data_IF_280296859853
#
_entry.id   IF_280296859853
#
_cell.length_a   1.000
_cell.length_b   1.000
_cell.length_c   1.000
_cell.angle_alpha   90.00
_cell.angle_beta   90.00
_cell.angle_gamma   90.00
#
_symmetry.space_group_name_H-M   'P 1'
#
loop_
_entity.id
_entity.type
_entity.pdbx_description
1 polymer ?
#
# COMPACT_ATOMS: atom_id res chain seq x y z
N UNK A 1 -31.93 -29.88 0.31
CA UNK A 1 -30.84 -28.75 0.06
C UNK A 1 -29.93 -28.94 -0.94
N UNK A 2 -29.05 -30.15 -1.31
CA UNK A 2 -28.37 -30.39 -2.47
C UNK A 2 -29.03 -30.05 -3.90
N UNK A 3 -30.37 -30.55 -3.91
CA UNK A 3 -30.80 -30.73 -5.12
C UNK A 3 -31.46 -29.16 -5.75
N UNK A 4 -32.08 -28.06 -4.55
CA UNK A 4 -32.26 -27.07 -4.66
C UNK A 4 -31.08 -25.64 -5.54
N UNK A 5 -29.87 -26.27 -4.50
CA UNK A 5 -28.50 -25.69 -4.60
C UNK A 5 -27.66 -26.27 -6.26
N UNK A 6 -28.08 -27.64 -7.28
CA UNK A 6 -27.75 -27.45 -7.93
C UNK A 6 -28.70 -27.06 -9.03
N UNK A 7 -30.17 -26.90 -8.84
CA UNK A 7 -31.16 -26.00 -9.79
C UNK A 7 -30.60 -24.72 -10.07
N UNK A 8 -29.87 -24.30 -8.88
CA UNK A 8 -29.81 -22.63 -8.43
C UNK A 8 -28.60 -22.46 -9.40
N UNK A 9 -27.34 -23.09 -9.71
CA UNK A 9 -26.32 -23.16 -10.23
C UNK A 9 -26.24 -23.56 -11.45
N UNK A 10 -27.38 -24.54 -12.03
CA UNK A 10 -27.87 -24.61 -13.37
C UNK A 10 -28.51 -23.43 -14.50
N UNK A 11 -29.24 -22.95 -13.35
CA UNK A 11 -29.90 -21.47 -13.96
C UNK A 11 -29.09 -20.40 -13.92
N UNK A 12 -28.32 -20.54 -13.37
CA UNK A 12 -27.46 -19.04 -13.00
C UNK A 12 -25.83 -19.28 -14.89
N UNK A 13 -26.50 -20.87 -14.96
CA UNK A 13 -25.01 -21.34 -15.94
C UNK A 13 -26.06 -21.02 -17.14
N UNK A 14 -27.22 -20.10 -17.12
CA UNK A 14 -28.14 -20.34 -18.33
C UNK A 14 -28.75 -18.96 -18.91
N UNK A 15 -27.73 -18.26 -17.80
CA UNK A 15 -27.55 -16.33 -17.54
C UNK A 15 -26.41 -16.05 -18.46
N UNK A 16 -27.03 -15.02 -19.34
CA UNK A 16 -26.32 -14.03 -19.72
C UNK A 16 -25.25 -12.96 -18.56
N UNK A 17 -24.00 -12.58 -19.48
CA UNK A 17 -23.28 -11.78 -18.10
C UNK A 17 -24.15 -10.77 -17.11
N UNK A 18 -24.61 -10.02 -18.65
CA UNK A 18 -25.37 -9.21 -17.42
C UNK A 18 -26.48 -9.74 -16.73
N UNK A 19 -26.93 -10.40 -16.93
CA UNK A 19 -28.17 -11.29 -15.54
C UNK A 19 -27.37 -11.61 -14.58
N UNK A 20 -26.63 -12.28 -14.54
CA UNK A 20 -25.43 -13.08 -14.04
C UNK A 20 -24.94 -11.98 -12.74
N UNK A 21 -24.38 -10.63 -13.48
CA UNK A 21 -24.22 -9.56 -12.62
C UNK A 21 -25.20 -8.36 -11.67
N UNK A 22 -26.26 -8.93 -12.37
CA UNK A 22 -27.46 -8.09 -11.71
C UNK A 22 -27.71 -9.56 -10.21
N UNK A 23 -27.76 -10.58 -10.41
CA UNK A 23 -28.17 -11.28 -9.80
C UNK A 23 -27.30 -11.69 -8.60
N UNK A 24 -25.80 -11.08 -9.14
CA UNK A 24 -25.00 -11.07 -8.04
C UNK A 24 -25.09 -10.17 -7.10
N UNK A 25 -25.01 -8.68 -7.84
CA UNK A 25 -25.29 -7.34 -6.85
C UNK A 25 -26.60 -7.99 -6.08
N UNK A 26 -27.77 -8.51 -6.39
CA UNK A 26 -28.54 -8.67 -5.77
C UNK A 26 -28.60 -9.71 -4.13
N UNK A 27 -28.11 -10.68 -4.63
CA UNK A 27 -27.60 -12.03 -3.73
C UNK A 27 -26.56 -11.41 -2.56
N UNK A 28 -25.52 -10.15 -2.94
CA UNK A 28 -24.87 -10.09 -2.27
C UNK A 28 -25.21 -9.09 -1.55
N UNK A 29 -26.18 -8.10 -1.78
CA UNK A 29 -27.15 -6.88 -0.78
C UNK A 29 -27.95 -7.61 -0.15
N UNK A 30 -28.23 -8.90 -0.27
CA UNK A 30 -29.00 -9.42 0.36
C UNK A 30 -28.34 -10.23 1.96
N UNK A 31 -27.10 -10.44 1.89
CA UNK A 31 -26.32 -10.95 2.96
C UNK A 31 -26.09 -10.47 4.26
N UNK A 32 -26.20 -11.64 4.88
CA UNK A 32 -26.41 -10.99 6.51
C UNK A 32 -24.60 -10.78 6.93
N UNK A 33 -24.37 -10.09 8.07
CA UNK A 33 -22.83 -10.10 8.32
C UNK A 33 -21.86 -11.60 8.24
N UNK A 34 -22.59 -12.16 8.71
CA UNK A 34 -21.38 -13.36 8.98
C UNK A 34 -21.30 -14.07 7.35
N UNK A 35 -22.44 -13.74 6.41
CA UNK A 35 -22.00 -14.47 4.94
C UNK A 35 -21.23 -13.65 4.75
N UNK A 36 -21.17 -11.88 4.85
CA UNK A 36 -20.11 -10.98 4.16
C UNK A 36 -18.47 -11.68 4.49
N UNK A 37 -18.97 -11.98 5.64
CA UNK A 37 -17.12 -12.38 6.30
C UNK A 37 -16.98 -13.26 5.35
N UNK A 38 -17.97 -15.06 5.11
CA UNK A 38 -17.36 -15.79 4.67
C UNK A 38 -16.87 -15.66 3.03
N UNK A 39 -17.87 -14.33 2.34
CA UNK A 39 -17.55 -14.21 1.07
C UNK A 39 -16.12 -13.47 0.70
N UNK A 40 -15.49 -13.04 2.10
CA UNK A 40 -14.50 -12.22 1.85
C UNK A 40 -13.17 -13.09 2.31
N UNK A 41 -13.14 -14.44 2.88
CA UNK A 41 -12.01 -15.89 2.96
C UNK A 41 -12.46 -16.14 1.95
N UNK A 42 -13.43 -16.58 1.24
CA UNK A 42 -13.81 -17.44 0.03
C UNK A 42 -12.97 -16.35 -1.10
N UNK A 43 -13.38 -15.00 -1.47
CA UNK A 43 -12.96 -14.33 -2.40
C UNK A 43 -11.19 -13.76 -2.08
N UNK A 44 -10.29 -13.95 -0.90
CA UNK A 44 -9.03 -13.50 -1.02
C UNK A 44 -7.96 -14.06 -1.33
N UNK A 45 -8.36 -15.47 -1.93
CA UNK A 45 -7.53 -16.03 -3.19
C UNK A 45 -7.64 -15.76 -4.21
N UNK A 46 -8.86 -15.54 -4.75
CA UNK A 46 -9.18 -15.02 -6.07
C UNK A 46 -9.18 -13.31 -6.31
N UNK A 47 -8.74 -12.88 -5.18
CA UNK A 47 -9.36 -10.94 -5.65
C UNK A 47 -8.08 -10.79 -6.75
N UNK A 48 -8.38 -10.04 -8.40
CA UNK A 48 -8.22 -9.82 -9.23
C UNK A 48 -7.31 -11.01 -10.02
N UNK A 49 -7.42 -12.43 -9.89
CA UNK A 49 -6.72 -13.03 -10.64
C UNK A 49 -7.00 -13.36 -11.81
N UNK A 50 -8.51 -13.02 -11.90
CA UNK A 50 -8.92 -13.34 -13.14
C UNK A 50 -9.46 -11.08 -14.18
N UNK A 51 -9.05 -9.88 -13.00
CA UNK A 51 -9.41 -8.69 -13.33
C UNK A 51 -9.37 -8.57 -14.78
N UNK A 52 -10.14 -7.98 -15.45
CA UNK A 52 -9.74 -7.08 -16.79
C UNK A 52 -8.74 -6.24 -16.43
N UNK A 53 -7.83 -5.44 -17.60
CA UNK A 53 -6.84 -4.59 -17.41
C UNK A 53 -7.34 -3.19 -17.04
N UNK A 54 -8.56 -2.93 -16.79
CA UNK A 54 -9.17 -1.75 -16.74
C UNK A 54 -9.43 -1.61 -14.70
N UNK A 55 -9.17 -2.96 -14.22
CA UNK A 55 -9.26 -3.12 -13.35
C UNK A 55 -8.47 -2.10 -12.24
N UNK A 56 -10.08 -1.31 -11.09
CA UNK A 56 -9.50 -0.19 -10.53
C UNK A 56 -8.50 -0.67 -9.45
N UNK A 57 -7.52 0.15 -9.19
CA UNK A 57 -6.45 0.13 -8.25
C UNK A 57 -7.18 0.84 -6.60
N UNK A 58 -7.21 -0.17 -5.63
CA UNK A 58 -7.63 -0.04 -4.18
C UNK A 58 -6.63 1.03 -3.87
N UNK A 59 -5.72 1.86 -4.05
CA UNK A 59 -5.00 2.56 -3.57
C UNK A 59 -5.60 3.95 -4.68
N UNK A 60 -6.27 4.05 -5.45
CA UNK A 60 -6.52 4.79 -6.49
C UNK A 60 -8.07 5.64 -5.79
N UNK A 61 -8.81 4.28 -5.26
CA UNK A 61 -9.72 4.88 -4.65
C UNK A 61 -9.53 5.37 -3.48
N UNK A 62 -8.50 5.74 -2.56
CA UNK A 62 -8.55 6.30 -1.13
C UNK A 62 -8.12 7.46 -1.27
N UNK A 63 -8.21 8.13 -0.76
CA UNK A 63 -7.52 9.72 -0.53
C UNK A 63 -6.24 9.56 -0.37
N UNK A 64 -5.42 10.61 -0.74
CA UNK A 64 -4.14 10.79 -1.08
C UNK A 64 -3.47 10.22 0.80
N UNK A 65 -4.20 11.13 1.42
CA UNK A 65 -3.61 10.96 3.15
C UNK A 65 -3.71 9.16 3.76
N UNK A 66 -4.37 9.10 2.92
CA UNK A 66 -4.97 7.39 3.34
C UNK A 66 -4.16 6.38 2.89
N UNK A 67 -3.83 6.68 1.78
CA UNK A 67 -2.89 5.74 0.93
C UNK A 67 -1.65 6.19 1.51
N UNK A 68 -1.01 7.32 1.46
CA UNK A 68 0.20 7.72 2.41
C UNK A 68 0.20 7.06 3.40
N UNK A 69 -0.50 7.18 4.23
CA UNK A 69 -0.23 6.32 5.67
C UNK A 69 -0.69 5.04 5.36
N UNK A 70 -1.04 4.52 5.06
CA UNK A 70 -0.89 2.93 4.40
C UNK A 70 0.87 2.34 4.59
N UNK A 71 1.26 3.27 3.25
CA UNK A 71 2.62 2.96 3.15
C UNK A 71 3.40 3.20 3.69
N UNK A 72 3.21 4.28 5.04
CA UNK A 72 3.84 4.52 6.06
C UNK A 72 3.88 3.95 6.86
N UNK A 73 3.29 2.46 7.07
CA UNK A 73 3.48 1.15 7.93
C UNK A 73 4.36 0.74 6.98
N UNK A 74 4.96 0.41 6.11
CA UNK A 74 5.78 -0.96 5.28
C UNK A 74 6.92 -0.51 5.86
N UNK A 75 7.68 -1.86 5.57
CA UNK A 75 9.75 -1.49 5.73
C UNK A 75 9.79 -1.06 4.37
N UNK A 76 11.30 -0.76 4.31
CA UNK A 76 11.66 -0.06 3.03
C UNK A 76 12.07 -1.35 2.12
N UNK A 77 11.94 -2.49 1.93
CA UNK A 77 11.72 -3.47 0.91
C UNK A 77 10.67 -3.78 0.41
N UNK A 78 9.51 -4.05 0.98
CA UNK A 78 8.05 -3.71 0.72
C UNK A 78 8.09 -2.75 0.31
N UNK A 79 8.17 -1.30 0.31
CA UNK A 79 7.91 0.42 -0.50
C UNK A 79 8.26 0.03 -1.63
N UNK A 80 9.89 -0.12 -1.65
CA UNK A 80 10.15 -0.70 -2.82
C UNK A 80 9.56 -1.46 -3.94
N UNK A 81 9.19 -2.88 -3.84
CA UNK A 81 8.09 -3.45 -4.22
C UNK A 81 6.76 -3.01 -4.50
N UNK A 82 6.43 -2.10 -4.21
CA UNK A 82 4.73 -1.49 -3.88
C UNK A 82 5.16 -0.68 -5.09
N UNK A 83 6.87 0.31 -5.50
CA UNK A 83 6.87 1.15 -5.97
C UNK A 83 6.56 0.31 -7.93
N UNK A 84 6.34 -0.66 -7.85
CA UNK A 84 6.57 -1.43 -8.84
C UNK A 84 5.34 -1.75 -9.55
N UNK A 85 4.27 -1.57 -8.68
CA UNK A 85 2.67 -1.64 -9.35
C UNK A 85 2.58 -1.44 -10.38
N UNK A 86 2.38 0.51 -10.33
CA UNK A 86 1.65 1.42 -11.34
C UNK A 86 2.46 2.47 -10.76
N UNK A 87 2.10 3.64 -11.94
CA UNK A 87 2.90 5.22 -11.73
C UNK A 87 2.23 6.02 -10.55
N UNK A 88 0.93 5.31 -9.86
CA UNK A 88 0.01 6.18 -8.89
C UNK A 88 1.19 5.58 -7.57
N UNK A 89 1.45 4.17 -7.93
CA UNK A 89 1.86 3.58 -6.28
C UNK A 89 3.15 4.44 -6.37
N UNK A 90 4.55 4.24 -7.63
CA UNK A 90 5.36 4.97 -7.90
C UNK A 90 5.85 6.12 -7.21
N UNK A 91 4.71 7.37 -7.64
CA UNK A 91 4.56 8.88 -7.38
C UNK A 91 4.42 8.57 -5.54
N UNK A 92 3.91 7.64 -4.86
CA UNK A 92 3.40 7.74 -3.25
C UNK A 92 4.82 7.37 -2.66
N UNK A 93 5.25 6.08 -3.26
CA UNK A 93 6.44 5.51 -3.10
C UNK A 93 7.75 6.42 -2.93
N UNK A 94 7.74 7.20 -3.74
CA UNK A 94 8.71 8.21 -4.13
C UNK A 94 8.89 9.30 -3.07
N UNK A 95 8.09 9.58 -2.38
CA UNK A 95 7.55 10.61 -1.28
C UNK A 95 8.67 10.95 -0.34
N UNK A 96 9.37 11.88 -0.27
CA UNK A 96 10.77 11.93 0.11
C UNK A 96 10.13 11.93 1.66
N UNK A 97 9.13 12.50 2.31
CA UNK A 97 8.38 12.07 3.75
C UNK A 97 8.53 11.07 4.13
N UNK A 98 8.03 10.02 3.46
CA UNK A 98 7.89 8.49 3.80
C UNK A 98 9.36 8.03 4.22
N UNK A 99 10.47 8.33 3.49
CA UNK A 99 12.10 8.24 3.59
C UNK A 99 12.42 8.44 4.68
N UNK A 100 12.15 10.12 5.04
CA UNK A 100 12.67 10.69 6.12
C UNK A 100 12.17 10.06 7.43
N UNK A 101 10.43 9.41 7.10
CA UNK A 101 10.23 8.93 8.53
C UNK A 101 11.02 7.44 9.08
N UNK A 102 11.18 7.16 7.78
CA UNK A 102 11.49 5.63 7.90
C UNK A 102 13.24 5.82 8.51
N UNK A 103 13.98 6.65 7.81
CA UNK A 103 15.07 6.75 8.18
C UNK A 103 15.16 7.09 9.81
N UNK A 104 14.59 7.78 10.37
CA UNK A 104 14.35 8.44 11.85
C UNK A 104 13.87 7.30 12.97
N UNK A 105 13.51 6.06 11.89
CA UNK A 105 12.86 4.86 13.16
C UNK A 105 14.47 4.35 13.60
N UNK A 106 14.73 3.29 14.80
CA UNK A 106 15.53 3.33 15.74
C UNK A 106 16.25 1.81 14.29
N UNK A 107 15.23 1.59 14.01
CA UNK A 107 15.68 -0.01 13.25
C UNK A 107 16.06 0.27 12.13
N UNK A 108 15.89 1.55 11.53
CA UNK A 108 16.41 1.95 10.00
C UNK A 108 17.83 3.04 9.83
N UNK A 109 17.74 3.82 11.25
CA UNK A 109 18.99 4.66 11.33
C UNK A 109 20.33 4.09 11.26
N UNK A 110 20.58 4.48 9.82
CA UNK A 110 22.01 3.78 9.44
C UNK A 110 23.56 4.54 10.33
N UNK A 111 22.88 5.32 11.68
CA UNK A 111 23.70 6.08 12.01
C UNK A 111 23.40 5.43 13.66
N UNK A 112 24.19 4.80 14.23
CA UNK A 112 24.30 5.35 16.20
C UNK A 112 24.11 6.53 16.50
N UNK A 113 23.16 7.49 16.80
CA UNK A 113 23.14 8.68 17.71
C UNK A 113 24.05 8.63 17.78
N UNK A 114 25.48 8.18 18.11
CA UNK A 114 26.43 8.26 19.22
C UNK A 114 27.61 8.89 17.35
N UNK A 115 27.59 8.44 16.08
CA UNK A 115 28.31 8.94 14.84
C UNK A 115 27.79 10.65 14.77
N UNK A 116 26.49 10.37 14.60
CA UNK A 116 25.70 12.02 13.95
C UNK A 116 26.27 13.00 14.99
N UNK A 117 26.26 12.48 16.37
CA UNK A 117 26.18 13.60 17.66
C UNK A 117 28.00 14.11 17.70
N UNK A 118 28.96 13.23 17.33
CA UNK A 118 29.95 13.23 17.14
C UNK A 118 30.85 13.90 16.15
N UNK A 119 30.02 13.59 14.81
CA UNK A 119 30.10 14.42 13.36
C UNK A 119 29.66 15.75 13.65
N UNK A 120 28.73 16.53 14.51
CA UNK A 120 28.07 17.18 14.86
C UNK A 120 28.63 18.18 15.72
N UNK A 121 29.25 17.55 16.58
CA UNK A 121 30.15 18.29 18.18
C UNK A 121 31.73 18.31 17.02
N UNK A 122 31.92 17.97 15.91
CA UNK A 122 33.17 18.33 15.51
C UNK A 122 33.35 19.03 14.16
N UNK A 123 31.52 19.38 13.94
CA UNK A 123 31.79 20.70 13.10
C UNK A 123 31.15 21.92 13.32
N UNK A 124 30.74 22.34 15.41
CA UNK A 124 29.68 23.21 15.62
C UNK A 124 31.24 23.86 16.27
N UNK A 125 31.12 25.17 15.96
CA UNK A 125 32.00 25.84 17.18
C UNK A 125 31.62 25.75 18.60
N UNK A 126 32.27 26.67 19.96
CA UNK A 126 31.83 26.49 21.25
C UNK A 126 30.33 27.32 21.07
N UNK A 127 29.64 28.04 20.25
CA UNK A 127 28.66 28.72 20.42
C UNK A 127 27.41 27.94 19.65
N UNK A 128 27.76 26.66 19.30
CA UNK A 128 26.60 25.74 18.84
C UNK A 128 26.52 26.10 17.10
N UNK A 129 26.97 26.53 16.31
CA UNK A 129 27.05 27.00 15.06
C UNK A 129 27.56 26.06 14.10
N UNK A 130 27.12 25.39 13.28
CA UNK A 130 27.04 24.44 12.12
C UNK A 130 28.63 25.43 11.12
N UNK A 131 29.56 25.29 11.04
CA UNK A 131 30.41 25.98 10.43
C UNK A 131 30.68 25.27 8.86
N UNK A 132 30.13 25.77 7.66
CA UNK A 132 30.23 24.92 6.56
C UNK A 132 32.41 25.18 5.95
N UNK A 133 32.68 24.31 6.15
CA UNK A 133 34.30 23.97 5.26
C UNK A 133 34.47 25.01 4.41
N UNK A 134 35.20 26.30 4.29
CA UNK A 134 34.91 26.64 3.26
C UNK A 134 36.14 25.80 2.04
N UNK A 135 35.61 25.72 0.68
CA UNK A 135 36.19 24.46 0.22
C UNK A 135 37.83 25.31 -0.09
N UNK A 136 38.50 24.48 -0.04
CA UNK A 136 40.44 24.93 -0.45
C UNK A 136 40.28 24.75 -2.39
N UNK A 137 40.13 26.12 -2.20
CA UNK A 137 40.60 26.61 -3.51
C UNK A 137 42.15 26.01 -4.26
N UNK A 138 42.02 25.17 -4.69
CA UNK A 138 42.93 24.20 -5.66
C UNK A 138 43.48 25.20 -6.82
N UNK A 139 44.75 25.78 -6.40
CA UNK A 139 46.09 26.54 -6.95
C UNK A 139 46.55 25.06 -8.05
#
# INVERSE_FOLDING_TARGET
FSSELVRVVEWFNQLDDRQREALLRELINSCSGSQWHLLSLLTADNWHRNCPSDCSDPLAQLPFDISFYILSLLDPISLVRCSLVNKLWYYLCSHPQLWCKLSKQKKWSFSSNLLDQQQIESHTNEQGIPQVCKKKDIQ
#
